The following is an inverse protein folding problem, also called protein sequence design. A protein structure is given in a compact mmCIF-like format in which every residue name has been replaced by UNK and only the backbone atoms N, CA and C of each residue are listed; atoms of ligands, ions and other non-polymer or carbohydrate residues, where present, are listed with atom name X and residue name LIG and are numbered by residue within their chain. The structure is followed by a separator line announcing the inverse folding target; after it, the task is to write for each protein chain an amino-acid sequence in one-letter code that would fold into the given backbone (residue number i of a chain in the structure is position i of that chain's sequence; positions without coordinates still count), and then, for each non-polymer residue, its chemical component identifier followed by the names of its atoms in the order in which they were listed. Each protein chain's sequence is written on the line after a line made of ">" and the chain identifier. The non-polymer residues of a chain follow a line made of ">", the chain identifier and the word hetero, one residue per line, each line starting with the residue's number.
data_IF_011260619754
#
_entry.id   IF_011260619754
#
_cell.length_a   1.000
_cell.length_b   1.000
_cell.length_c   1.000
_cell.angle_alpha   90.00
_cell.angle_beta   90.00
_cell.angle_gamma   90.00
#
_symmetry.space_group_name_H-M   'P 1'
#
loop_
_entity.id
_entity.type
_entity.pdbx_description
1 polymer ?
#
# COMPACT_ATOMS: atom_id res chain seq x y z
N UNK A 1 34.91 15.02 63.65
CA UNK A 1 34.83 14.15 61.72
C UNK A 1 32.94 14.46 61.73
N UNK A 2 32.99 15.66 60.85
CA UNK A 2 31.23 15.69 60.45
C UNK A 2 31.02 14.84 58.72
N UNK A 3 30.30 13.74 58.90
CA UNK A 3 29.77 13.43 57.68
C UNK A 3 29.44 13.95 56.75
N UNK A 4 29.44 14.50 55.44
CA UNK A 4 28.85 15.03 54.83
C UNK A 4 28.15 13.83 53.66
N UNK A 5 27.08 13.81 54.27
CA UNK A 5 26.07 12.87 53.29
C UNK A 5 25.73 13.30 52.15
N UNK A 6 26.26 13.11 51.28
CA UNK A 6 25.71 13.18 49.56
C UNK A 6 24.23 12.86 49.57
N UNK A 7 23.31 13.25 49.43
CA UNK A 7 21.92 12.97 48.89
C UNK A 7 21.95 13.03 47.17
N UNK A 8 21.89 11.96 47.01
CA UNK A 8 21.67 11.57 45.30
C UNK A 8 20.14 12.05 44.91
N UNK A 9 19.89 13.16 44.82
CA UNK A 9 18.38 13.30 44.42
C UNK A 9 18.51 12.28 42.63
N UNK A 10 17.66 11.44 43.05
CA UNK A 10 17.39 10.64 41.70
C UNK A 10 16.33 11.71 41.12
N UNK A 11 17.35 12.07 39.84
CA UNK A 11 16.11 12.76 39.11
C UNK A 11 15.34 12.13 38.37
N UNK A 12 13.84 11.49 38.62
CA UNK A 12 13.03 11.48 38.27
C UNK A 12 13.38 10.81 36.67
N UNK A 13 13.65 9.50 36.05
CA UNK A 13 13.64 9.36 34.54
C UNK A 13 12.38 9.72 33.78
N UNK A 14 12.23 10.94 32.83
CA UNK A 14 11.24 10.95 32.04
C UNK A 14 10.74 9.38 31.67
N UNK A 15 9.31 8.97 31.62
CA UNK A 15 9.14 7.57 31.52
C UNK A 15 8.77 7.62 29.24
N UNK A 16 8.78 6.74 29.22
CA UNK A 16 8.27 5.97 27.48
C UNK A 16 6.80 7.10 27.62
N UNK A 17 6.25 6.56 28.56
CA UNK A 17 4.80 7.66 28.42
C UNK A 17 5.03 9.10 28.42
N UNK A 18 5.62 9.71 28.77
CA UNK A 18 6.01 11.40 28.56
C UNK A 18 6.62 11.40 27.30
N UNK A 19 7.18 10.59 27.23
CA UNK A 19 8.17 11.11 26.04
C UNK A 19 7.18 10.84 24.68
N UNK A 20 6.23 10.16 24.73
CA UNK A 20 5.33 9.82 23.97
C UNK A 20 4.84 10.62 23.79
N UNK A 21 3.72 11.57 24.62
CA UNK A 21 3.00 12.73 25.13
C UNK A 21 3.40 13.81 24.69
N UNK A 22 4.83 13.67 24.81
CA UNK A 22 5.43 14.70 23.99
C UNK A 22 5.62 15.31 22.49
N UNK A 23 5.86 13.53 22.22
CA UNK A 23 5.55 14.26 20.68
C UNK A 23 4.60 13.91 20.00
N UNK A 24 3.67 13.27 20.85
CA UNK A 24 1.87 13.40 19.52
C UNK A 24 2.15 15.58 20.37
N UNK A 25 2.20 15.59 21.12
CA UNK A 25 1.89 16.99 21.44
C UNK A 25 2.80 17.85 20.25
N UNK A 26 4.14 17.64 19.96
CA UNK A 26 4.83 18.49 18.56
C UNK A 26 3.91 18.11 17.39
N UNK A 27 3.76 16.59 17.19
CA UNK A 27 3.70 16.58 15.69
C UNK A 27 2.15 16.96 15.70
N UNK A 28 1.13 17.31 16.39
CA UNK A 28 -0.09 18.08 16.48
C UNK A 28 0.03 19.29 16.05
N UNK A 29 1.23 20.35 16.28
CA UNK A 29 1.74 21.59 16.38
C UNK A 29 2.29 21.86 15.05
N UNK A 30 3.22 21.39 14.53
CA UNK A 30 4.26 21.10 14.21
C UNK A 30 4.55 20.26 12.87
N UNK A 31 3.35 18.88 12.59
CA UNK A 31 3.68 18.16 11.93
C UNK A 31 4.77 17.29 12.02
N UNK A 32 4.79 15.80 11.63
CA UNK A 32 5.62 14.96 12.03
C UNK A 32 7.00 14.83 11.84
N UNK A 33 7.63 16.12 10.46
CA UNK A 33 8.89 17.00 10.78
C UNK A 33 9.28 17.70 11.24
N UNK A 34 8.83 18.07 12.17
CA UNK A 34 8.54 19.14 13.24
C UNK A 34 9.80 19.93 13.83
N UNK A 35 10.34 21.37 14.10
CA UNK A 35 11.36 21.23 15.04
C UNK A 35 11.24 20.81 16.14
N UNK A 36 12.40 19.71 16.52
CA UNK A 36 12.63 19.41 18.06
C UNK A 36 12.13 17.92 18.21
N UNK A 37 11.40 17.40 17.39
CA UNK A 37 11.15 16.22 17.10
C UNK A 37 12.39 15.14 16.98
N UNK A 38 13.27 15.99 16.37
CA UNK A 38 14.36 14.68 15.81
C UNK A 38 15.18 14.70 17.81
N UNK A 39 15.26 15.81 18.17
CA UNK A 39 16.20 15.77 19.46
C UNK A 39 15.22 14.61 20.35
N UNK A 40 13.92 15.20 20.14
CA UNK A 40 13.07 14.55 21.41
C UNK A 40 13.10 13.02 20.87
N UNK A 41 13.13 12.75 19.70
CA UNK A 41 13.07 10.72 19.37
C UNK A 41 14.49 10.15 19.67
N UNK A 42 15.58 11.48 19.55
CA UNK A 42 16.91 10.02 19.40
C UNK A 42 17.54 10.46 21.36
N UNK A 43 16.45 11.35 22.10
CA UNK A 43 16.62 11.37 23.51
C UNK A 43 15.95 10.15 23.70
N UNK A 44 14.57 9.73 23.73
CA UNK A 44 13.58 8.67 23.71
C UNK A 44 14.69 7.64 23.57
N UNK A 45 15.08 7.54 22.19
CA UNK A 45 15.65 6.26 21.73
C UNK A 45 17.33 5.93 22.74
N UNK A 46 17.62 6.93 23.05
CA UNK A 46 18.42 6.84 24.23
C UNK A 46 18.21 6.02 25.65
N UNK A 47 17.25 6.92 26.01
CA UNK A 47 16.30 6.44 27.44
C UNK A 47 15.83 4.56 27.21
N UNK A 48 15.20 4.34 25.77
CA UNK A 48 14.19 3.36 25.62
C UNK A 48 14.53 3.02 24.34
N UNK A 49 15.73 1.80 23.96
CA UNK A 49 16.13 1.98 22.77
C UNK A 49 15.32 0.45 21.70
N UNK A 50 14.40 -0.26 22.48
CA UNK A 50 13.42 -1.20 21.96
C UNK A 50 11.81 -1.04 22.26
N UNK A 51 11.53 0.65 22.61
CA UNK A 51 10.74 1.06 22.75
C UNK A 51 9.85 1.30 21.43
N UNK A 52 8.61 0.64 21.37
CA UNK A 52 7.99 0.25 19.98
C UNK A 52 7.42 1.74 19.96
N UNK A 53 7.07 2.22 20.10
CA UNK A 53 5.79 3.68 19.79
C UNK A 53 7.19 4.76 19.82
N UNK A 54 8.34 4.51 20.17
CA UNK A 54 9.71 5.55 19.70
C UNK A 54 10.34 4.75 18.32
N UNK A 55 9.86 3.70 17.87
CA UNK A 55 10.74 3.66 16.67
C UNK A 55 9.45 3.96 15.83
N UNK A 56 8.30 3.41 16.14
CA UNK A 56 7.20 4.50 15.04
C UNK A 56 7.21 5.85 14.70
N UNK A 57 7.56 6.78 16.11
CA UNK A 57 7.86 8.01 16.10
C UNK A 57 8.89 8.34 15.43
N UNK A 58 10.01 7.58 15.11
CA UNK A 58 11.46 7.72 14.46
C UNK A 58 10.82 7.35 12.75
N UNK A 59 10.31 6.22 12.70
CA UNK A 59 9.89 6.04 11.14
C UNK A 59 9.18 7.38 10.92
N UNK A 60 8.11 7.94 11.29
CA UNK A 60 6.89 8.82 10.90
C UNK A 60 7.75 10.18 10.59
N UNK A 61 8.89 10.46 11.37
CA UNK A 61 9.76 11.58 11.49
C UNK A 61 10.73 11.66 10.33
N UNK A 62 11.75 10.70 10.02
CA UNK A 62 12.10 10.22 8.62
C UNK A 62 12.08 10.17 7.36
N UNK A 63 10.64 9.36 7.48
CA UNK A 63 9.71 8.71 6.15
C UNK A 63 9.12 10.45 5.80
N UNK A 64 7.97 11.73 7.01
CA UNK A 64 7.79 12.67 6.43
C UNK A 64 9.25 13.43 6.15
N UNK A 65 10.49 13.54 6.78
CA UNK A 65 11.27 14.43 6.41
C UNK A 65 11.85 14.08 5.22
N UNK A 66 11.92 12.82 4.63
CA UNK A 66 12.60 11.87 3.11
C UNK A 66 11.88 12.61 2.33
N UNK A 67 10.88 13.59 2.22
CA UNK A 67 9.36 13.89 1.07
C UNK A 67 10.02 15.30 0.87
N UNK A 68 9.81 15.12 -0.30
CA UNK A 68 9.48 16.53 -1.25
C UNK A 68 8.66 16.23 -2.29
N UNK A 69 8.39 17.94 -2.79
CA UNK A 69 7.25 17.69 -4.06
C UNK A 69 7.70 18.60 -5.07
N UNK A 70 7.54 18.26 -6.36
CA UNK A 70 7.31 19.18 -6.85
C UNK A 70 6.54 19.04 -8.20
N UNK A 71 6.04 19.94 -9.37
CA UNK A 71 5.59 20.01 -10.41
C UNK A 71 6.26 19.40 -11.36
N UNK A 72 5.82 18.77 -12.17
CA UNK A 72 6.96 18.17 -13.24
C UNK A 72 5.88 17.93 -14.64
N UNK A 73 6.72 17.93 -15.89
CA UNK A 73 5.91 17.78 -16.68
C UNK A 73 5.93 16.12 -17.17
N UNK A 74 4.91 15.59 -17.98
CA UNK A 74 4.65 14.70 -18.67
C UNK A 74 3.95 15.23 -19.74
N UNK A 75 4.08 14.05 -20.83
CA UNK A 75 3.96 13.90 -21.95
C UNK A 75 2.62 13.04 -21.99
N UNK A 76 1.89 12.62 -20.86
CA UNK A 76 0.56 11.53 -20.91
C UNK A 76 -0.37 12.21 -20.28
N UNK A 77 -1.52 11.90 -20.59
CA UNK A 77 -2.83 12.50 -19.77
C UNK A 77 -2.81 12.00 -18.20
N UNK A 78 -2.50 10.89 -17.96
CA UNK A 78 -2.48 10.23 -16.44
C UNK A 78 -1.29 10.02 -16.44
N UNK A 79 -0.51 10.40 -14.77
CA UNK A 79 0.37 9.58 -14.45
C UNK A 79 0.24 9.20 -13.44
N UNK A 80 0.94 7.76 -12.93
CA UNK A 80 0.66 7.25 -11.81
C UNK A 80 -0.90 7.08 -11.37
N UNK A 81 -1.35 7.16 -12.55
CA UNK A 81 -3.43 6.67 -12.55
C UNK A 81 -3.84 8.11 -12.09
N UNK A 82 -3.15 9.02 -12.00
CA UNK A 82 -3.55 10.56 -11.40
C UNK A 82 -3.69 11.29 -12.59
N UNK A 83 -4.45 12.45 -12.33
CA UNK A 83 -4.79 13.74 -13.34
C UNK A 83 -3.98 15.15 -13.53
N UNK A 84 -3.77 15.30 -14.56
CA UNK A 84 -3.05 16.78 -14.16
C UNK A 84 -3.64 17.35 -13.32
N UNK A 85 -2.44 18.50 -12.31
CA UNK A 85 -3.02 19.56 -11.79
C UNK A 85 -3.56 20.29 -12.37
N UNK A 86 -2.99 20.18 -13.48
CA UNK A 86 -3.20 21.71 -14.89
C UNK A 86 -2.41 21.52 -15.99
N UNK A 87 -3.18 21.77 -17.70
CA UNK A 87 -2.88 21.37 -18.88
C UNK A 87 -2.69 22.59 -19.11
N UNK A 88 -1.77 23.17 -19.87
CA UNK A 88 -0.97 24.51 -21.18
C UNK A 88 -1.49 23.78 -22.12
N UNK A 89 -1.58 24.96 -23.02
CA UNK A 89 -0.91 24.17 -24.76
C UNK A 89 0.14 25.12 -24.78
N UNK A 90 0.97 24.52 -26.03
CA UNK A 90 2.50 25.11 -25.84
C UNK A 90 2.23 25.75 -27.28
N UNK A 91 3.38 26.52 -28.37
CA UNK A 91 3.29 27.25 -29.20
C UNK A 91 2.82 26.39 -30.38
N UNK A 92 2.68 25.01 -30.75
CA UNK A 92 2.14 24.07 -31.52
C UNK A 92 0.76 23.73 -31.24
N UNK A 93 0.06 23.96 -30.19
CA UNK A 93 -1.65 24.55 -29.83
C UNK A 93 -1.23 22.60 -29.17
N UNK A 94 -0.15 21.77 -28.64
CA UNK A 94 -0.27 20.73 -28.08
C UNK A 94 -0.33 20.73 -26.59
N UNK A 95 -1.55 19.74 -25.94
CA UNK A 95 -1.37 19.78 -24.20
C UNK A 95 0.17 19.55 -23.83
N UNK A 96 0.37 20.43 -22.68
CA UNK A 96 1.55 20.10 -21.69
C UNK A 96 1.31 19.92 -20.81
N UNK A 97 0.94 18.51 -20.32
CA UNK A 97 0.00 18.36 -18.44
C UNK A 97 1.24 18.37 -17.59
N UNK A 98 1.21 18.69 -16.45
CA UNK A 98 1.82 19.29 -15.21
C UNK A 98 0.90 18.35 -14.06
N UNK A 99 2.10 17.43 -13.32
CA UNK A 99 1.75 16.29 -12.50
C UNK A 99 2.36 17.01 -10.95
N UNK A 100 2.15 16.52 -9.53
CA UNK A 100 2.11 16.50 -8.63
C UNK A 100 3.07 15.48 -8.47
N UNK A 101 4.86 15.66 -8.44
CA UNK A 101 5.46 14.40 -8.29
C UNK A 101 6.32 14.41 -6.95
N UNK A 102 5.91 13.34 -6.36
CA UNK A 102 6.77 13.30 -5.07
C UNK A 102 8.33 12.59 -5.07
N UNK A 103 9.32 13.25 -4.34
CA UNK A 103 10.85 12.64 -4.26
C UNK A 103 10.98 12.17 -2.83
N UNK A 104 11.83 11.38 -2.73
CA UNK A 104 12.45 10.98 -1.57
C UNK A 104 14.35 10.84 -1.45
N UNK A 105 14.54 11.68 -0.38
CA UNK A 105 15.56 11.70 0.32
C UNK A 105 16.33 9.88 0.63
N UNK A 106 17.29 9.16 -0.20
CA UNK A 106 17.48 8.14 0.13
C UNK A 106 17.81 7.44 1.53
N UNK A 107 18.95 8.43 2.33
CA UNK A 107 19.07 8.03 3.65
C UNK A 107 18.53 8.48 4.20
N UNK A 108 17.16 9.31 4.31
CA UNK A 108 16.25 9.53 5.35
C UNK A 108 15.10 8.43 5.20
N UNK A 109 14.82 8.14 3.98
CA UNK A 109 13.68 7.20 4.07
C UNK A 109 14.62 5.61 4.02
N UNK A 110 15.98 5.54 4.42
CA UNK A 110 17.03 4.56 4.56
C UNK A 110 16.67 4.28 6.14
N UNK A 111 16.87 5.08 6.77
CA UNK A 111 16.93 5.60 8.13
C UNK A 111 15.25 5.32 8.43
N UNK A 112 14.53 5.59 7.83
CA UNK A 112 12.82 5.57 8.60
C UNK A 112 12.46 3.61 8.38
N UNK A 113 13.08 3.38 7.26
CA UNK A 113 12.94 1.86 7.07
C UNK A 113 13.25 0.95 8.34
N UNK A 114 14.70 1.59 8.71
CA UNK A 114 15.58 0.73 9.26
C UNK A 114 14.69 0.84 10.96
N UNK A 115 13.93 2.04 11.10
CA UNK A 115 13.06 2.01 12.28
C UNK A 115 12.17 1.12 12.55
N UNK A 116 11.48 0.77 11.52
CA UNK A 116 10.37 0.46 10.85
C UNK A 116 10.68 -1.33 10.96
N UNK A 117 11.50 -1.83 10.39
CA UNK A 117 11.99 -3.03 9.90
C UNK A 117 12.51 -3.64 12.06
N UNK A 118 12.91 -2.17 12.83
CA UNK A 118 13.28 -3.00 14.40
C UNK A 118 11.90 -3.36 14.57
N UNK A 119 10.89 -2.23 14.25
CA UNK A 119 9.68 -2.43 15.41
C UNK A 119 8.55 -3.82 15.11
N UNK A 120 9.11 -4.01 13.60
CA UNK A 120 8.46 -5.20 13.41
C UNK A 120 9.19 -6.61 13.63
N UNK A 121 10.56 -6.22 13.98
CA UNK A 121 10.98 -7.48 14.62
C UNK A 121 10.90 -7.77 16.41
N UNK A 122 10.37 -6.80 17.05
CA UNK A 122 9.80 -6.75 18.06
C UNK A 122 8.61 -6.93 18.37
N UNK A 123 7.80 -6.45 17.22
CA UNK A 123 6.17 -6.72 17.29
C UNK A 123 5.79 -7.66 15.78
N UNK A 124 6.38 -8.88 15.73
CA UNK A 124 6.09 -9.36 14.38
C UNK A 124 4.83 -9.93 14.11
N UNK A 125 3.63 -9.93 14.85
CA UNK A 125 1.89 -10.13 14.96
C UNK A 125 1.81 -8.84 14.11
N UNK A 126 2.29 -7.45 14.32
CA UNK A 126 1.85 -6.52 14.22
C UNK A 126 1.59 -6.25 12.77
N UNK A 127 0.74 -6.32 12.02
CA UNK A 127 0.24 -6.29 10.48
C UNK A 127 0.51 -4.58 9.62
N UNK A 128 -0.30 -3.93 10.83
CA UNK A 128 -0.11 -2.19 10.26
C UNK A 128 1.29 -2.05 10.47
N UNK A 129 2.25 -2.37 10.95
CA UNK A 129 3.92 -2.24 10.41
C UNK A 129 4.41 -2.80 9.31
N UNK A 130 4.15 -3.87 8.76
CA UNK A 130 3.94 -4.51 7.35
C UNK A 130 3.43 -3.51 6.60
N UNK A 131 2.45 -3.44 6.78
CA UNK A 131 1.35 -3.14 5.53
C UNK A 131 2.17 -0.77 5.55
N UNK A 132 2.19 -0.50 7.19
CA UNK A 132 3.02 0.88 6.70
C UNK A 132 4.50 1.01 5.64
N UNK A 133 5.19 -0.82 6.09
CA UNK A 133 6.70 -0.82 5.38
C UNK A 133 6.13 -0.70 3.64
N UNK A 134 5.18 -1.43 3.15
CA UNK A 134 4.67 -1.56 1.60
C UNK A 134 4.05 -0.46 1.12
N UNK A 135 3.38 0.33 2.52
CA UNK A 135 3.04 1.98 1.59
C UNK A 135 4.08 2.68 1.36
N UNK A 136 5.23 2.82 2.33
CA UNK A 136 6.12 3.64 2.03
C UNK A 136 6.72 3.35 0.62
N UNK A 137 7.11 2.09 0.53
CA UNK A 137 7.72 1.25 -0.58
C UNK A 137 7.17 1.99 -2.03
N UNK A 138 5.90 1.73 -1.73
CA UNK A 138 4.95 2.16 -3.14
C UNK A 138 4.77 3.36 -3.28
N UNK A 139 4.84 4.50 -2.57
CA UNK A 139 5.30 5.99 -2.54
C UNK A 139 6.40 5.95 -3.37
N UNK A 140 7.47 5.56 -2.56
CA UNK A 140 9.01 5.79 -3.00
C UNK A 140 9.33 5.35 -4.46
N UNK A 141 9.16 3.88 -4.74
CA UNK A 141 9.24 3.24 -6.31
C UNK A 141 8.66 3.75 -7.40
N UNK A 142 7.01 4.17 -7.00
CA UNK A 142 6.02 4.84 -8.26
C UNK A 142 5.91 3.57 -9.38
N UNK A 143 6.80 3.55 -10.39
CA UNK A 143 6.84 2.65 -11.56
C UNK A 143 7.00 1.58 -11.68
N UNK A 144 8.04 1.20 -10.70
CA UNK A 144 8.17 -0.31 -10.82
C UNK A 144 8.34 -0.94 -9.71
N UNK A 145 6.79 -0.85 -8.37
CA UNK A 145 7.10 -1.43 -7.12
C UNK A 145 7.95 -2.74 -6.75
N UNK A 146 9.01 -3.09 -6.84
CA UNK A 146 9.41 -4.20 -6.89
C UNK A 146 10.01 -4.82 -5.53
N UNK A 147 10.32 -3.60 -4.29
CA UNK A 147 10.21 -4.19 -3.28
C UNK A 147 8.81 -4.05 -2.40
N UNK A 148 8.04 -3.17 -2.90
CA UNK A 148 6.88 -3.34 -2.20
C UNK A 148 6.17 -4.79 -2.76
N UNK A 149 6.62 -5.22 -3.82
CA UNK A 149 5.62 -6.39 -4.14
C UNK A 149 6.51 -7.51 -3.37
N UNK A 150 7.74 -7.59 -3.68
CA UNK A 150 8.96 -8.37 -2.64
C UNK A 150 7.86 -8.26 -1.25
N UNK A 151 7.82 -7.41 -0.45
CA UNK A 151 7.66 -7.70 0.71
C UNK A 151 5.89 -7.96 1.28
N UNK A 152 5.06 -7.62 -0.16
CA UNK A 152 3.88 -8.37 -0.23
C UNK A 152 3.78 -10.04 -0.40
N UNK A 153 4.76 -10.21 -1.31
CA UNK A 153 4.43 -12.08 -1.62
C UNK A 153 5.02 -12.67 0.03
N UNK A 154 6.67 -11.93 0.47
CA UNK A 154 6.61 -12.83 1.99
C UNK A 154 5.64 -12.57 2.61
N UNK A 155 5.14 -11.27 2.90
CA UNK A 155 4.03 -11.54 3.91
C UNK A 155 2.76 -12.44 3.67
N UNK A 156 2.38 -12.83 2.05
CA UNK A 156 1.25 -13.73 1.76
C UNK A 156 2.00 -15.52 2.41
N UNK A 157 3.37 -15.59 1.78
CA UNK A 157 3.60 -16.81 2.03
C UNK A 157 3.41 -16.87 3.44
N UNK A 158 4.01 -16.18 4.41
CA UNK A 158 4.44 -16.16 5.69
C UNK A 158 2.92 -16.45 6.40
N UNK A 159 1.98 -15.72 5.86
CA UNK A 159 0.41 -15.95 6.52
C UNK A 159 -0.09 -17.20 5.73
N UNK A 160 0.01 -17.58 4.96
CA UNK A 160 -0.80 -18.24 4.21
C UNK A 160 0.14 -20.11 4.74
N UNK A 161 1.33 -19.66 5.23
CA UNK A 161 2.06 -20.67 5.50
C UNK A 161 2.54 -21.51 7.23
N UNK A 162 2.10 -20.15 7.83
CA UNK A 162 2.20 -19.80 9.26
C UNK A 162 1.63 -19.86 10.49
N UNK A 163 -0.02 -19.15 9.48
CA UNK A 163 -1.33 -18.75 10.02
C UNK A 163 -1.34 -17.93 11.23
N UNK A 164 -0.39 -16.87 11.21
CA UNK A 164 -0.35 -15.73 12.24
C UNK A 164 -1.45 -15.40 12.63
N UNK A 165 -1.38 -14.82 14.83
CA UNK A 165 -2.62 -14.12 14.87
C UNK A 165 -2.10 -12.41 14.84
N UNK A 166 -2.78 -12.52 13.89
CA UNK A 166 -2.28 -10.62 13.50
C UNK A 166 -3.52 -9.45 14.03
N UNK A 167 -2.14 -8.83 14.73
CA UNK A 167 -2.75 -7.47 15.09
C UNK A 167 -2.38 -6.31 14.36
N UNK A 168 -3.64 -5.29 14.07
CA UNK A 168 -4.07 -4.52 13.38
C UNK A 168 -4.54 -2.90 14.75
N UNK A 169 -3.19 -2.17 14.75
CA UNK A 169 -3.34 -1.53 15.34
C UNK A 169 -2.97 -1.88 16.88
N UNK A 170 -3.30 -1.09 18.11
CA UNK A 170 -2.90 -1.40 19.42
C UNK A 170 -4.09 -2.30 19.97
N UNK A 171 -5.21 -2.52 19.27
CA UNK A 171 -6.46 -3.73 20.12
C UNK A 171 -7.13 -4.21 18.87
N UNK A 172 -6.99 -4.28 17.78
CA UNK A 172 -7.37 -4.75 16.72
C UNK A 172 -6.83 -6.00 16.35
N UNK A 173 -7.53 -7.73 16.78
CA UNK A 173 -7.07 -8.46 16.06
C UNK A 173 -8.18 -8.43 14.19
N UNK A 174 -7.65 -8.99 13.34
CA UNK A 174 -7.82 -9.14 12.52
C UNK A 174 -8.23 -10.50 12.03
N UNK A 175 -9.33 -10.82 10.72
CA UNK A 175 -9.46 -11.67 10.06
C UNK A 175 -8.81 -12.32 8.91
N UNK A 176 -9.40 -13.26 8.67
CA UNK A 176 -8.70 -14.05 7.44
C UNK A 176 -9.11 -12.77 6.25
N UNK A 177 -10.66 -12.60 6.14
CA UNK A 177 -11.19 -11.67 5.07
C UNK A 177 -10.50 -9.87 5.25
N UNK A 178 -10.40 -9.73 5.85
CA UNK A 178 -9.41 -8.42 6.56
C UNK A 178 -7.90 -8.05 5.62
N UNK A 179 -7.29 -9.71 6.10
CA UNK A 179 -5.77 -9.61 4.99
C UNK A 179 -6.26 -9.88 3.73
N UNK A 180 -6.66 -10.58 3.10
CA UNK A 180 -7.27 -10.95 1.94
C UNK A 180 -7.63 -9.59 1.66
N UNK A 181 -8.89 -9.01 1.82
CA UNK A 181 -8.98 -7.24 1.38
C UNK A 181 -7.74 -6.23 1.30
N UNK A 182 -7.27 -6.78 2.23
CA UNK A 182 -5.70 -5.55 2.31
C UNK A 182 -4.95 -5.56 1.32
N UNK A 183 -4.22 -7.14 0.55
CA UNK A 183 -3.83 -7.56 -0.33
C UNK A 183 -4.49 -6.98 -1.58
N UNK A 184 -5.72 -6.78 -1.82
CA UNK A 184 -6.48 -6.83 -3.14
C UNK A 184 -6.72 -5.40 -2.90
N UNK A 185 -6.27 -4.18 -1.95
CA UNK A 185 -6.10 -2.44 -2.06
C UNK A 185 -5.01 -2.42 -2.93
N UNK A 186 -3.75 -3.09 -2.52
CA UNK A 186 -2.13 -3.12 -3.37
C UNK A 186 -2.60 -3.83 -4.28
N UNK A 187 -3.15 -4.53 -5.15
CA UNK A 187 -3.68 -5.00 -6.34
C UNK A 187 -4.20 -3.96 -6.77
N UNK A 188 -5.15 -3.34 -6.52
CA UNK A 188 -5.81 -1.99 -7.22
C UNK A 188 -4.79 -1.20 -7.38
N UNK A 189 -4.08 -0.47 -6.16
CA UNK A 189 -3.34 0.67 -6.86
C UNK A 189 -2.32 0.22 -7.83
N UNK A 190 -1.54 -1.32 -7.72
CA UNK A 190 -0.69 -1.02 -8.70
C UNK A 190 -1.39 -1.48 -10.21
N UNK A 191 -2.56 -1.79 -10.24
CA UNK A 191 -3.21 -1.68 -11.80
C UNK A 191 -3.87 -0.35 -11.83
N UNK A 192 -4.30 0.38 -10.93
CA UNK A 192 -4.46 1.58 -11.22
C UNK A 192 -3.21 2.51 -11.74
N UNK A 193 -1.75 2.24 -10.79
CA UNK A 193 -0.80 2.87 -11.40
C UNK A 193 -1.04 3.08 -12.71
N UNK A 194 -0.87 1.95 -14.07
CA UNK A 194 -1.17 1.24 -14.99
C UNK A 194 -0.10 1.89 -15.94
N UNK A 195 1.44 1.65 -15.22
CA UNK A 195 2.45 1.53 -15.69
C UNK A 195 3.03 -0.02 -15.65
N UNK A 196 3.94 -0.72 -17.21
CA UNK A 196 4.22 -1.96 -17.60
C UNK A 196 4.89 -2.58 -16.27
N UNK A 197 5.52 -2.37 -15.56
CA UNK A 197 5.80 -2.24 -14.02
C UNK A 197 4.96 -2.79 -12.83
N UNK A 198 3.79 -1.90 -12.58
CA UNK A 198 2.52 -1.86 -11.99
C UNK A 198 1.77 -3.40 -12.13
N UNK A 199 1.36 -2.88 -13.87
CA UNK A 199 1.14 -4.34 -14.43
C UNK A 199 1.38 -5.48 -14.15
N UNK A 200 2.78 -5.57 -14.00
CA UNK A 200 3.47 -7.04 -13.70
C UNK A 200 3.07 -7.42 -12.43
N UNK A 201 3.34 -6.15 -11.45
CA UNK A 201 3.15 -6.14 -9.99
C UNK A 201 2.06 -7.00 -9.96
N UNK A 202 1.00 -6.42 -9.84
CA UNK A 202 -0.79 -6.15 -9.60
C UNK A 202 -1.06 -7.91 -10.30
N UNK A 203 -0.15 -8.14 -11.44
CA UNK A 203 -0.54 -9.76 -11.55
C UNK A 203 0.28 -10.84 -10.88
N UNK A 204 1.69 -10.67 -10.10
CA UNK A 204 2.30 -11.61 -9.75
C UNK A 204 1.65 -11.89 -7.84
N UNK A 205 1.21 -10.14 -7.89
CA UNK A 205 0.65 -10.58 -6.42
C UNK A 205 -0.75 -11.14 -6.43
N UNK A 206 -1.75 -11.11 -7.51
CA UNK A 206 -2.76 -12.03 -7.60
C UNK A 206 -1.97 -13.11 -7.86
N UNK A 207 -1.52 -13.53 -8.80
CA UNK A 207 -0.98 -15.17 -9.15
C UNK A 207 -0.72 -16.15 -7.56
N UNK A 208 0.36 -14.86 -7.01
CA UNK A 208 1.13 -14.95 -5.33
C UNK A 208 -0.36 -15.82 -4.54
N UNK A 209 -1.51 -14.83 -4.76
CA UNK A 209 -2.78 -15.41 -3.73
C UNK A 209 -3.56 -16.60 -4.25
N UNK A 210 -3.32 -16.66 -5.65
CA UNK A 210 -4.22 -17.96 -6.11
C UNK A 210 -3.31 -19.10 -6.31
N UNK A 211 -1.98 -19.01 -5.57
CA UNK A 211 -1.35 -20.03 -5.44
C UNK A 211 -1.70 -20.73 -4.03
N UNK A 212 -2.09 -19.78 -3.30
CA UNK A 212 -2.89 -20.86 -1.96
C UNK A 212 -4.33 -20.79 -1.69
N UNK A 213 -5.02 -19.92 -2.67
CA UNK A 213 -6.33 -19.91 -2.49
C UNK A 213 -6.79 -20.04 -3.86
N UNK A 214 -6.98 -21.03 -4.89
CA UNK A 214 -6.84 -21.00 -6.52
C UNK A 214 -8.49 -20.87 -6.65
N UNK A 215 -9.20 -20.73 -6.29
CA UNK A 215 -10.94 -20.33 -5.98
C UNK A 215 -11.06 -18.87 -5.52
N UNK A 216 -10.22 -18.19 -5.12
CA UNK A 216 -10.36 -16.91 -4.72
C UNK A 216 -11.24 -16.38 -5.43
N UNK A 217 -12.20 -15.60 -5.88
CA UNK A 217 -13.05 -14.63 -7.24
C UNK A 217 -12.44 -13.64 -6.78
N UNK A 218 -12.04 -12.43 -6.03
CA UNK A 218 -11.05 -11.43 -6.49
C UNK A 218 -10.22 -11.54 -6.89
N UNK A 219 -8.89 -12.57 -6.63
CA UNK A 219 -7.66 -12.58 -7.46
C UNK A 219 -7.98 -13.12 -9.09
N UNK A 220 -8.81 -14.40 -9.36
CA UNK A 220 -9.19 -14.41 -10.23
C UNK A 220 -9.69 -13.89 -11.56
N UNK A 221 -10.82 -12.70 -10.81
CA UNK A 221 -10.78 -11.21 -11.45
C UNK A 221 -10.14 -10.14 -11.61
N UNK A 222 -9.08 -10.18 -10.76
CA UNK A 222 -7.88 -9.71 -11.28
C UNK A 222 -7.14 -10.29 -12.60
N UNK A 223 -6.51 -11.76 -12.66
CA UNK A 223 -6.06 -12.26 -13.64
C UNK A 223 -7.15 -11.69 -15.04
N UNK A 224 -8.34 -12.20 -15.01
CA UNK A 224 -9.51 -11.55 -16.27
C UNK A 224 -8.97 -10.22 -16.43
N UNK A 225 -8.81 -9.37 -15.29
CA UNK A 225 -8.54 -7.92 -16.00
C UNK A 225 -7.26 -7.70 -16.46
N UNK A 226 -6.39 -8.43 -15.86
CA UNK A 226 -5.02 -8.63 -16.59
C UNK A 226 -4.86 -8.77 -18.37
N UNK A 227 -5.51 -10.18 -18.36
CA UNK A 227 -5.75 -10.50 -19.43
C UNK A 227 -6.53 -9.74 -20.39
N UNK A 228 -7.22 -8.91 -19.56
CA UNK A 228 -8.45 -8.38 -20.88
C UNK A 228 -8.14 -6.86 -20.66
N UNK A 229 -7.26 -6.19 -20.20
CA UNK A 229 -6.38 -5.17 -20.39
C UNK A 229 -5.46 -5.14 -20.54
N UNK A 230 -4.58 -5.63 -19.98
CA UNK A 230 -2.90 -5.86 -20.49
C UNK A 230 -2.41 -6.21 -21.84
N UNK A 231 -2.70 -7.36 -21.47
CA UNK A 231 -2.50 -8.72 -23.06
C UNK A 231 -3.46 -8.79 -23.48
N UNK A 232 -4.82 -7.48 -23.95
CA UNK A 232 -5.62 -7.91 -24.65
C UNK A 232 -5.74 -9.41 -25.47
N UNK A 233 -5.56 -10.33 -23.86
CA UNK A 233 -5.85 -11.96 -24.30
C UNK A 233 -7.42 -12.35 -23.98
N UNK A 234 -8.35 -12.31 -24.81
CA UNK A 234 -9.73 -12.44 -24.85
C UNK A 234 -10.04 -14.05 -24.28
N UNK A 235 -9.23 -14.83 -24.94
CA UNK A 235 -9.33 -15.69 -24.53
C UNK A 235 -8.67 -16.11 -23.18
N UNK A 236 -7.60 -16.08 -22.67
CA UNK A 236 -7.34 -16.11 -21.39
C UNK A 236 -8.67 -15.24 -20.12
N UNK A 237 -9.04 -14.00 -20.62
CA UNK A 237 -9.51 -13.26 -20.11
C UNK A 237 -10.72 -13.72 -19.89
N UNK A 238 -11.49 -14.56 -20.73
CA UNK A 238 -12.71 -15.41 -20.55
C UNK A 238 -12.76 -16.83 -20.17
N UNK A 239 -11.39 -17.35 -19.95
CA UNK A 239 -11.33 -18.36 -19.25
C UNK A 239 -11.19 -18.14 -17.91
N UNK A 240 -10.78 -16.99 -17.32
CA UNK A 240 -10.61 -16.67 -16.04
C UNK A 240 -11.94 -16.03 -15.42
N UNK A 241 -13.24 -15.21 -16.30
CA UNK A 241 -14.12 -15.18 -15.80
C UNK A 241 -15.05 -15.90 -15.44
N UNK A 242 -14.64 -16.93 -16.47
CA UNK A 242 -15.90 -18.14 -16.43
C UNK A 242 -15.22 -18.97 -15.30
N UNK A 243 -14.43 -19.15 -15.04
CA UNK A 243 -14.04 -19.54 -13.32
C UNK A 243 -14.97 -18.66 -12.12
N UNK A 244 -14.56 -17.53 -12.59
CA UNK A 244 -15.31 -16.44 -11.32
C UNK A 244 -16.51 -17.02 -11.17
N UNK A 245 -17.09 -16.97 -12.27
CA UNK A 245 -19.02 -17.24 -12.80
C UNK A 245 -19.53 -18.60 -12.26
N UNK A 246 -18.60 -19.57 -11.98
CA UNK A 246 -18.18 -21.14 -11.67
C UNK A 246 -18.83 -21.24 -10.66
N UNK A 247 -18.21 -20.00 -9.51
CA UNK A 247 -17.99 -19.97 -7.74
C UNK A 247 -19.37 -19.18 -7.54
N UNK A 248 -19.10 -17.92 -8.20
CA UNK A 248 -20.15 -16.86 -7.73
C UNK A 248 -20.85 -15.86 -9.66
N UNK A 249 -21.97 -16.48 -9.52
CA UNK A 249 -22.37 -16.76 -10.84
C UNK A 249 -23.30 -15.25 -10.90
N UNK A 250 -23.25 -14.41 -10.31
CA UNK A 250 -24.22 -13.41 -9.63
C UNK A 250 -22.63 -11.82 -9.53
N UNK A 251 -21.52 -12.54 -9.95
CA UNK A 251 -20.36 -11.75 -9.49
C UNK A 251 -20.71 -10.64 -11.20
N UNK A 252 -20.82 -9.44 -10.70
CA UNK A 252 -20.80 -8.45 -11.11
C UNK A 252 -19.89 -7.53 -11.70
N UNK A 253 -18.29 -7.86 -11.52
CA UNK A 253 -17.16 -7.29 -11.78
C UNK A 253 -16.90 -8.10 -13.22
N UNK A 254 -17.09 -9.75 -12.94
CA UNK A 254 -16.81 -10.73 -13.67
C UNK A 254 -17.84 -10.48 -15.32
N UNK A 255 -19.22 -10.31 -14.93
CA UNK A 255 -20.21 -9.99 -15.66
C UNK A 255 -20.12 -9.07 -16.65
N UNK A 256 -19.91 -7.41 -15.82
CA UNK A 256 -19.72 -6.55 -16.39
C UNK A 256 -17.88 -6.53 -17.48
N UNK A 257 -16.92 -7.35 -17.14
CA UNK A 257 -15.97 -6.94 -17.85
C UNK A 257 -16.00 -7.68 -19.39
N UNK A 258 -16.75 -8.98 -18.99
CA UNK A 258 -17.46 -9.31 -20.35
C UNK A 258 -18.81 -9.12 -21.11
N UNK A 259 -18.95 -8.38 -20.73
CA UNK A 259 -20.04 -7.46 -21.29
C UNK A 259 -19.34 -6.09 -22.54
N UNK A 260 -18.35 -5.77 -21.86
CA UNK A 260 -17.48 -4.85 -22.19
C UNK A 260 -16.25 -5.68 -23.30
N UNK A 261 -15.84 -6.45 -23.04
CA UNK A 261 -14.91 -7.55 -23.64
C UNK A 261 -15.92 -8.15 -25.06
N UNK A 262 -16.76 -8.56 -25.05
CA UNK A 262 -18.01 -8.93 -25.60
C UNK A 262 -18.18 -7.70 -27.00
N UNK A 263 -18.41 -6.52 -26.07
CA UNK A 263 -18.64 -5.44 -27.27
C UNK A 263 -17.55 -4.75 -27.76
N UNK A 264 -16.08 -4.85 -27.59
CA UNK A 264 -14.93 -4.45 -27.84
C UNK A 264 -14.50 -5.28 -29.05
N UNK A 265 -15.07 -6.72 -28.77
CA UNK A 265 -14.28 -7.63 -29.71
C UNK A 265 -15.37 -8.23 -31.02
N UNK A 266 -16.97 -7.26 -30.80
CA UNK A 266 -17.65 -7.27 -31.87
C UNK A 266 -18.58 -8.69 -31.85
N UNK A 267 -18.62 -8.97 -30.86
CA UNK A 267 -19.22 -10.87 -30.34
C UNK A 267 -20.41 -10.57 -29.84
N UNK A 268 -21.20 -10.59 -30.71
CA UNK A 268 -22.68 -10.70 -30.85
C UNK A 268 -23.67 -11.82 -29.69
N UNK A 269 -22.24 -13.06 -30.18
CA UNK A 269 -22.31 -13.93 -29.43
C UNK A 269 -22.43 -14.45 -28.06
N UNK A 270 -21.50 -13.62 -27.67
CA UNK A 270 -20.82 -13.18 -26.00
C UNK A 270 -21.83 -12.41 -25.40
N UNK A 271 -22.41 -10.96 -25.97
CA UNK A 271 -23.10 -10.19 -25.71
C UNK A 271 -24.49 -10.69 -25.30
N UNK A 272 -25.15 -11.33 -26.25
CA UNK A 272 -26.26 -12.33 -26.14
C UNK A 272 -26.03 -13.07 -24.72
N UNK A 273 -25.33 -13.74 -24.40
CA UNK A 273 -24.79 -14.43 -23.21
C UNK A 273 -24.68 -13.34 -22.09
N UNK A 274 -24.12 -12.79 -21.78
CA UNK A 274 -24.13 -12.26 -20.80
C UNK A 274 -24.16 -10.79 -20.72
N UNK A 275 -25.05 -9.83 -21.60
CA UNK A 275 -25.77 -8.98 -21.49
C UNK A 275 -26.97 -8.73 -20.44
N UNK A 276 -27.75 -10.22 -20.54
CA UNK A 276 -29.13 -10.79 -19.63
C UNK A 276 -28.78 -10.80 -18.38
N UNK A 277 -27.56 -11.17 -17.80
CA UNK A 277 -26.69 -11.67 -16.37
C UNK A 277 -26.28 -10.18 -16.02
N UNK A 278 -26.18 -9.37 -17.06
CA UNK A 278 -25.89 -8.07 -15.58
C UNK A 278 -26.80 -7.68 -15.79
N UNK A 279 -28.29 -7.16 -16.85
CA UNK A 279 -29.63 -6.78 -16.48
C UNK A 279 -30.00 -7.62 -15.24
N UNK A 280 -29.97 -8.40 -15.14
CA UNK A 280 -30.69 -9.21 -13.98
C UNK A 280 -29.89 -8.64 -13.03
N UNK A 281 -28.84 -8.76 -12.55
CA UNK A 281 -28.24 -8.57 -11.44
C UNK A 281 -27.77 -7.42 -10.98
N UNK A 282 -28.42 -6.28 -11.41
CA UNK A 282 -28.03 -4.74 -11.42
C UNK A 282 -29.54 -4.35 -10.92
N UNK A 283 -30.30 -4.66 -11.71
CA UNK A 283 -31.85 -4.57 -11.07
C UNK A 283 -32.66 -5.01 -9.74
N UNK A 284 -31.53 -6.22 -8.95
CA UNK A 284 -31.67 -6.47 -7.91
C UNK A 284 -31.15 -6.12 -7.31
#
# INVERSE_FOLDING_TARGET
>A
MAAVLFSSAALAQVSSKDFNDRYQLLVSKLGPSGVGIETLINRWEAAYPDDIEMLIAKFSFYFSKSQSSSVVVKDQDKYLGGQPVFSLKDSTGKAVNYFTENFYDDELFGQAQKALEKAIQLAPDRLDFRFMKTAAYVGYEKESPDMALSDLRSLIIYNETQHPSWVYAADGKVDEEFFVAAIQEYCYAFFKYATPGSYEAFRELSQTMLTYRPNDVLFLDNMGSYYLVVKKDNKQALKYYNKVLKIKPDDLTAIKNLVLMARSSGSVKLEKKYLPMLVKYTDS
#
